data_IF_474113847960
#
_entry.id   IF_474113847960
#
_cell.length_a   1.000
_cell.length_b   1.000
_cell.length_c   1.000
_cell.angle_alpha   90.00
_cell.angle_beta   90.00
_cell.angle_gamma   90.00
#
_symmetry.space_group_name_H-M   'P 1'
#
loop_
_entity.id
_entity.type
_entity.pdbx_description
1 polymer ?
#
# COMPACT_ATOMS: atom_id res chain seq x y z
N UNK A 1 11.53 10.93 -3.53
CA UNK A 1 10.50 10.46 -3.82
C UNK A 1 9.89 9.71 -2.90
N UNK A 2 9.08 10.15 -2.24
CA UNK A 2 8.47 9.24 -1.10
C UNK A 2 7.27 8.51 -1.12
N UNK A 3 6.74 7.30 -0.99
CA UNK A 3 6.01 6.31 -1.04
C UNK A 3 5.24 5.87 0.53
N UNK A 4 4.18 6.48 0.66
CA UNK A 4 3.61 5.84 1.78
C UNK A 4 2.59 4.71 1.80
N UNK A 5 2.56 3.73 2.62
CA UNK A 5 1.63 2.94 1.92
C UNK A 5 0.96 2.71 3.52
N UNK A 6 -0.19 3.19 3.91
CA UNK A 6 -1.05 3.02 4.69
C UNK A 6 -2.12 1.34 4.41
N UNK A 7 -1.82 0.72 5.47
CA UNK A 7 -2.60 -0.33 5.25
C UNK A 7 -3.05 -1.14 6.50
N UNK A 8 -3.09 -2.80 6.84
CA UNK A 8 -2.87 -3.93 7.55
C UNK A 8 -2.36 -4.67 7.56
N UNK A 9 -2.08 -5.81 7.91
CA UNK A 9 -1.19 -7.22 8.31
C UNK A 9 -2.46 -8.32 7.11
N UNK A 10 -3.35 -8.46 7.73
CA UNK A 10 -4.75 -8.55 6.84
C UNK A 10 -5.49 -8.24 6.07
N UNK A 11 -5.05 -7.21 5.38
CA UNK A 11 -5.86 -6.33 4.55
C UNK A 11 -5.72 -7.37 3.07
N UNK A 12 -7.08 -7.59 2.58
CA UNK A 12 -6.94 -9.03 1.34
C UNK A 12 -6.33 -8.33 -0.21
N UNK A 13 -6.61 -6.58 0.03
CA UNK A 13 -6.23 -6.13 -0.88
C UNK A 13 -4.62 -5.50 -0.89
N UNK A 14 -4.02 -5.25 0.50
CA UNK A 14 -2.82 -4.79 0.45
C UNK A 14 -1.88 -6.03 -0.12
N UNK A 15 -2.40 -7.45 0.46
CA UNK A 15 -1.86 -8.74 0.05
C UNK A 15 -1.91 -8.59 -1.50
N UNK A 16 -3.12 -8.59 -2.26
CA UNK A 16 -2.81 -8.76 -3.91
C UNK A 16 -2.26 -7.92 -4.48
N UNK A 17 -1.81 -6.57 -3.96
CA UNK A 17 -1.43 -5.16 -4.69
C UNK A 17 0.23 -5.37 -3.91
N UNK A 18 0.13 -6.14 -3.39
CA UNK A 18 1.86 -6.21 -2.69
C UNK A 18 2.80 -6.98 -3.52
N UNK A 19 1.84 -8.05 -5.13
CA UNK A 19 2.57 -8.46 -6.04
C UNK A 19 3.00 -7.59 -7.22
N UNK A 20 2.33 -6.30 -7.15
CA UNK A 20 2.99 -4.90 -8.16
C UNK A 20 3.71 -4.65 -7.41
N UNK A 21 4.28 -4.23 -6.31
CA UNK A 21 5.43 -3.40 -5.33
C UNK A 21 6.48 -4.18 -5.56
N UNK A 22 6.06 -5.32 -5.53
CA UNK A 22 7.66 -6.09 -5.37
C UNK A 22 8.43 -6.18 -6.41
N UNK A 23 7.08 -6.87 -7.91
CA UNK A 23 7.69 -6.55 -9.29
C UNK A 23 8.39 -5.07 -9.50
N UNK A 24 8.31 -3.84 -9.35
CA UNK A 24 8.43 -2.39 -9.28
C UNK A 24 9.79 -2.65 -8.88
N UNK A 25 9.18 -3.29 -7.19
CA UNK A 25 10.84 -2.34 -6.44
C UNK A 25 11.94 -3.48 -6.95
N UNK A 26 11.83 -5.12 -6.96
CA UNK A 26 12.63 -5.74 -7.57
C UNK A 26 13.84 -5.17 -8.75
N UNK A 27 13.31 -4.64 -9.56
CA UNK A 27 14.10 -3.98 -10.88
C UNK A 27 15.31 -3.13 -10.31
N UNK A 28 15.19 -2.56 -9.05
CA UNK A 28 16.24 -1.53 -8.31
C UNK A 28 16.88 -2.17 -7.06
N UNK A 29 16.24 -2.96 -6.24
CA UNK A 29 17.35 -3.12 -4.93
C UNK A 29 16.38 -4.78 -4.83
N UNK A 30 17.10 -5.43 -4.31
CA UNK A 30 17.22 -6.66 -3.41
C UNK A 30 16.02 -6.70 -2.25
N UNK A 31 14.67 -6.69 -2.33
CA UNK A 31 13.84 -7.24 -2.08
C UNK A 31 13.88 -8.01 -0.48
N UNK A 32 14.69 -9.55 -0.55
CA UNK A 32 14.63 -10.29 0.11
C UNK A 32 14.62 -10.01 1.74
N UNK A 33 15.73 -8.54 2.20
CA UNK A 33 15.59 -8.07 3.51
C UNK A 33 14.46 -7.43 3.65
N UNK A 34 13.53 -7.04 2.68
CA UNK A 34 12.25 -5.76 3.16
C UNK A 34 10.94 -6.14 2.73
N UNK A 35 10.94 -7.64 2.81
CA UNK A 35 9.58 -8.62 2.50
C UNK A 35 9.76 -9.49 3.66
N UNK A 36 8.04 -10.10 4.13
CA UNK A 36 7.85 -10.78 4.43
C UNK A 36 7.05 -11.85 4.13
N UNK A 37 6.59 -12.72 3.40
CA UNK A 37 5.67 -13.53 3.15
C UNK A 37 4.38 -13.58 4.23
N UNK A 38 2.93 -13.36 3.66
CA UNK A 38 1.80 -12.98 4.71
C UNK A 38 1.45 -13.90 4.17
N UNK A 39 0.02 -14.04 4.60
CA UNK A 39 -1.39 -14.71 4.10
C UNK A 39 -2.70 -14.29 4.68
N UNK A 40 -3.43 -13.71 3.96
CA UNK A 40 -4.35 -12.62 4.76
C UNK A 40 -5.50 -13.78 4.21
N UNK A 41 -6.63 -13.97 5.68
CA UNK A 41 -7.65 -14.60 5.71
C UNK A 41 -8.57 -13.59 4.60
N UNK A 42 -9.49 -14.79 3.82
CA UNK A 42 -10.41 -13.98 2.73
C UNK A 42 -11.91 -14.47 2.44
N UNK A 43 -12.93 -14.88 2.10
CA UNK A 43 -13.96 -15.25 1.84
C UNK A 43 -13.58 -16.65 1.41
N UNK A 44 -14.43 -17.76 2.13
CA UNK A 44 -15.55 -18.91 2.00
C UNK A 44 -14.06 -19.78 2.52
N UNK A 45 -13.47 -19.19 3.71
CA UNK A 45 -11.94 -20.05 4.38
C UNK A 45 -11.10 -20.37 3.33
N UNK A 46 -11.05 -19.08 2.38
CA UNK A 46 -10.04 -19.19 1.42
C UNK A 46 -8.69 -18.18 2.17
N UNK A 47 -7.36 -18.01 1.43
CA UNK A 47 -6.61 -17.10 1.66
C UNK A 47 -5.69 -16.59 0.49
N UNK A 48 -5.72 -14.91 0.65
CA UNK A 48 -4.87 -14.24 -0.50
C UNK A 48 -3.36 -14.33 -0.11
N UNK A 49 -2.45 -14.72 -0.83
CA UNK A 49 -1.11 -15.08 -0.81
C UNK A 49 -0.76 -13.57 -0.94
N UNK A 50 0.13 -13.12 0.05
CA UNK A 50 1.14 -11.44 -0.08
C UNK A 50 2.43 -11.23 0.41
N UNK A 51 2.70 -9.88 0.35
CA UNK A 51 3.85 -9.93 1.26
C UNK A 51 3.35 -8.03 1.93
N UNK A 52 4.55 -8.78 3.25
CA UNK A 52 4.32 -7.33 3.84
C UNK A 52 5.69 -6.75 3.88
N UNK A 53 5.74 -4.98 3.51
CA UNK A 53 7.10 -4.83 3.39
C UNK A 53 7.72 -3.92 4.71
N UNK A 54 8.95 -4.06 4.79
CA UNK A 54 9.87 -3.26 5.78
C UNK A 54 9.95 -1.45 5.24
N UNK A 55 10.45 -1.07 5.57
CA UNK A 55 10.70 0.64 5.27
C UNK A 55 12.19 0.37 4.74
N UNK A 56 12.28 1.02 3.64
CA UNK A 56 13.64 0.72 2.42
C UNK A 56 13.85 1.99 1.62
N UNK A 57 14.60 2.06 1.31
CA UNK A 57 15.40 3.60 0.25
C UNK A 57 16.12 2.74 -0.72
N UNK A 58 15.87 3.35 -2.10
CA UNK A 58 16.55 2.88 -2.85
C UNK A 58 16.88 3.68 -4.07
N UNK A 59 18.19 4.10 -4.70
CA UNK A 59 18.02 4.85 -5.98
C UNK A 59 17.65 4.62 -6.94
N UNK A 60 16.81 5.38 -7.65
CA UNK A 60 16.04 5.30 -9.05
C UNK A 60 16.64 6.12 -10.18
N UNK A 61 16.83 6.00 -11.66
CA UNK A 61 17.97 6.29 -12.57
C UNK A 61 16.73 7.04 -13.07
N UNK A 62 16.88 8.53 -13.28
CA UNK A 62 16.34 9.58 -13.62
C UNK A 62 15.89 8.91 -15.00
N UNK A 63 14.44 9.41 -15.74
CA UNK A 63 14.11 8.75 -16.80
C UNK A 63 15.27 10.05 -18.12
N UNK A 64 15.68 9.68 -18.78
CA UNK A 64 16.39 10.60 -20.24
C UNK A 64 17.06 11.28 -19.52
N UNK A 65 17.89 11.37 -18.26
CA UNK A 65 19.25 11.70 -17.94
C UNK A 65 20.15 11.34 -17.14
N UNK A 66 21.59 10.78 -17.42
CA UNK A 66 22.12 10.71 -16.20
C UNK A 66 22.41 10.91 -14.80
N UNK A 67 21.28 11.39 -14.18
CA UNK A 67 20.83 11.54 -12.74
C UNK A 67 20.65 10.18 -12.55
N UNK A 68 20.75 10.51 -11.02
CA UNK A 68 19.66 9.24 -10.15
C UNK A 68 19.26 10.46 -8.82
N UNK A 69 17.67 9.94 -8.76
CA UNK A 69 17.03 10.39 -7.28
C UNK A 69 16.76 9.41 -6.13
N UNK A 70 16.63 9.39 -5.07
CA UNK A 70 16.19 8.20 -3.82
C UNK A 70 14.81 8.23 -3.97
N UNK A 71 14.31 7.55 -4.01
CA UNK A 71 13.17 6.53 -3.50
C UNK A 71 12.89 6.15 -2.12
N UNK A 72 12.02 6.81 -1.16
CA UNK A 72 11.96 6.23 -0.06
C UNK A 72 10.59 5.65 0.26
N UNK A 73 10.56 4.44 0.71
CA UNK A 73 9.23 3.89 0.62
C UNK A 73 8.86 3.27 2.46
N UNK A 74 7.51 4.07 2.67
CA UNK A 74 7.35 3.96 3.74
C UNK A 74 5.86 3.16 4.25
N UNK A 75 5.74 1.72 4.53
CA UNK A 75 4.63 1.22 5.01
C UNK A 75 4.41 1.19 6.07
N UNK A 76 3.45 1.78 6.30
CA UNK A 76 2.42 1.64 7.75
C UNK A 76 1.30 0.86 7.78
N UNK A 77 1.08 -0.18 8.76
CA UNK A 77 0.43 -1.11 9.09
C UNK A 77 -0.39 -0.70 10.41
N UNK A 78 -1.79 -0.20 10.73
CA UNK A 78 -3.02 0.01 11.68
C UNK A 78 -3.14 -0.83 12.33
N UNK A 79 -3.50 -2.46 11.53
CA UNK A 79 -4.24 -3.30 12.41
C UNK A 79 -3.47 -4.46 12.04
N UNK A 80 -3.69 -5.46 13.45
CA UNK A 80 -3.06 -7.21 13.17
C UNK A 80 -4.01 -7.98 12.15
N UNK A 81 -3.25 -9.02 11.78
CA UNK A 81 -3.50 -9.88 10.84
C UNK A 81 -5.39 -10.27 10.70
N UNK A 82 -6.10 -10.19 12.01
CA UNK A 82 -7.13 -10.55 12.07
C UNK A 82 -8.38 -9.55 12.17
N UNK A 83 -8.11 -8.31 12.09
CA UNK A 83 -8.87 -6.77 12.51
C UNK A 83 -9.38 -7.04 13.73
N UNK A 84 -8.60 -7.29 14.73
CA UNK A 84 -9.24 -7.17 16.17
C UNK A 84 -8.40 -6.91 17.17
N UNK A 85 -6.87 -6.06 16.99
CA UNK A 85 -5.94 -5.29 17.34
C UNK A 85 -5.22 -4.39 16.86
N UNK A 86 -4.57 -4.03 17.60
CA UNK A 86 -3.64 -2.38 16.90
C UNK A 86 -2.10 -3.84 16.20
N UNK A 87 -2.19 -2.92 15.36
CA UNK A 87 -0.76 -3.56 14.80
C UNK A 87 0.49 -3.81 15.34
N UNK A 88 1.41 -5.30 15.65
CA UNK A 88 2.51 -5.39 16.98
C UNK A 88 3.74 -5.73 15.94
N UNK A 89 4.06 -5.62 14.66
CA UNK A 89 5.30 -5.39 14.63
C UNK A 89 5.24 -6.84 13.85
N UNK A 90 6.18 -6.94 12.99
CA UNK A 90 6.44 -7.98 11.95
C UNK A 90 6.55 -9.35 12.44
N UNK A 91 7.07 -9.49 14.22
CA UNK A 91 7.08 -11.12 14.69
C UNK A 91 6.01 -11.11 15.29
N UNK A 92 5.26 -10.63 15.22
CA UNK A 92 3.81 -10.69 16.16
C UNK A 92 2.56 -9.99 14.91
N UNK A 93 2.64 -10.72 14.23
CA UNK A 93 1.40 -10.33 12.98
C UNK A 93 -0.08 -10.65 13.27
N UNK A 94 -0.49 -11.15 14.68
CA UNK A 94 -1.20 -11.49 14.76
C UNK A 94 -2.01 -11.02 16.23
N UNK A 95 -0.76 -10.24 16.76
CA UNK A 95 -0.91 -9.87 18.26
C UNK A 95 -1.34 -8.40 18.23
N UNK A 96 -1.22 -7.50 19.54
CA UNK A 96 -1.61 -6.19 19.38
C UNK A 96 -2.79 -6.10 20.33
N UNK A 97 -2.69 -4.49 20.71
CA UNK A 97 -4.07 -3.98 21.83
C UNK A 97 -4.98 -4.38 20.98
N UNK A 98 -5.94 -4.85 21.66
CA UNK A 98 -7.36 -5.55 21.25
C UNK A 98 -8.40 -4.00 20.83
N UNK A 99 -8.95 -4.12 19.84
CA UNK A 99 -9.68 -3.26 19.33
C UNK A 99 -11.13 -3.67 19.22
N UNK A 100 -12.32 -3.13 19.40
CA UNK A 100 -13.37 -3.14 19.25
C UNK A 100 -13.68 -3.13 17.80
N UNK A 101 -14.85 -3.55 17.48
CA UNK A 101 -15.18 -3.45 15.32
C UNK A 101 -16.27 -1.92 15.55
N UNK A 102 -16.20 -1.16 16.27
CA UNK A 102 -16.97 -0.41 16.15
C UNK A 102 -16.01 0.86 16.52
N UNK A 103 -14.94 0.69 16.99
CA UNK A 103 -13.60 1.98 17.10
C UNK A 103 -12.86 1.67 15.89
N UNK A 104 -12.86 0.84 15.22
CA UNK A 104 -11.68 0.35 13.82
C UNK A 104 -11.50 1.68 13.55
N UNK A 105 -12.14 2.28 12.62
CA UNK A 105 -12.43 3.96 12.15
C UNK A 105 -11.00 4.73 12.65
N UNK A 106 -11.72 4.87 14.22
CA UNK A 106 -11.31 6.21 15.06
C UNK A 106 -9.47 5.64 15.87
N UNK A 107 -10.00 4.00 15.59
CA UNK A 107 -8.09 3.52 16.13
C UNK A 107 -7.13 3.73 14.85
N UNK A 108 -7.89 3.40 14.13
CA UNK A 108 -6.75 3.53 12.68
C UNK A 108 -6.34 4.73 12.55
N UNK A 109 -7.55 5.81 12.42
CA UNK A 109 -7.15 7.17 13.03
C UNK A 109 -5.81 7.76 14.10
N UNK A 110 -6.12 6.86 14.86
CA UNK A 110 -5.16 7.49 16.34
C UNK A 110 -3.71 6.56 16.10
N UNK A 111 -3.69 5.17 15.35
CA UNK A 111 -2.72 5.03 14.91
C UNK A 111 -1.80 5.67 13.73
N UNK A 112 -2.66 6.30 12.63
CA UNK A 112 -2.25 7.19 11.82
C UNK A 112 -0.86 8.10 12.33
N UNK A 113 -1.82 9.02 13.53
CA UNK A 113 -1.50 10.03 14.18
C UNK A 113 -0.04 9.49 14.96
N UNK A 114 0.10 8.43 15.38
CA UNK A 114 1.24 7.98 16.11
C UNK A 114 2.61 7.84 14.90
N UNK A 115 1.88 7.63 14.40
CA UNK A 115 2.78 6.43 12.78
C UNK A 115 4.31 7.70 12.34
N UNK A 116 4.30 8.42 12.95
CA UNK A 116 5.62 8.81 12.88
C UNK A 116 5.37 10.05 11.25
N UNK A 117 4.42 9.82 10.29
CA UNK A 117 4.41 10.18 9.00
C UNK A 117 4.12 11.83 9.35
N UNK A 118 4.86 12.18 7.66
CA UNK A 118 4.14 13.64 8.37
C UNK A 118 2.58 14.06 7.95
N UNK A 119 2.49 15.32 8.65
CA UNK A 119 1.23 15.64 8.91
C UNK A 119 0.30 15.40 7.55
N UNK A 120 0.67 15.56 6.90
CA UNK A 120 0.52 16.00 5.07
C UNK A 120 -0.02 14.71 4.55
N UNK A 121 0.36 14.33 4.75
CA UNK A 121 0.74 12.49 4.37
C UNK A 121 -1.09 12.27 5.58
N UNK A 122 -0.88 12.25 6.81
CA UNK A 122 -1.87 11.75 7.50
C UNK A 122 -3.16 12.51 6.77
N UNK A 123 -3.24 13.81 7.04
CA UNK A 123 -4.76 14.29 6.48
C UNK A 123 -5.21 13.78 5.37
N UNK A 124 -4.05 13.72 3.86
CA UNK A 124 -4.61 12.31 2.54
C UNK A 124 -5.04 11.57 3.40
N UNK A 125 -5.20 10.67 3.96
CA UNK A 125 -5.19 9.50 4.11
C UNK A 125 -6.67 9.48 4.88
N UNK A 126 -6.66 10.45 5.76
CA UNK A 126 -7.67 10.53 6.44
C UNK A 126 -9.23 10.83 5.60
N UNK A 127 -8.84 11.78 5.21
CA UNK A 127 -9.69 12.49 4.01
C UNK A 127 -10.11 11.42 3.19
N UNK A 128 -9.34 10.87 2.01
CA UNK A 128 -9.50 9.95 1.21
C UNK A 128 -10.11 8.86 1.92
N UNK A 129 -10.19 8.11 3.15
CA UNK A 129 -10.66 7.15 3.49
C UNK A 129 -12.01 7.46 4.14
N UNK A 130 -12.25 8.72 5.13
CA UNK A 130 -13.08 9.09 5.56
C UNK A 130 -13.89 10.25 5.46
N UNK A 131 -14.10 10.72 4.76
CA UNK A 131 -14.44 11.93 4.55
C UNK A 131 -15.13 11.71 2.85
N UNK A 132 -14.09 11.85 1.68
CA UNK A 132 -14.44 11.34 0.37
C UNK A 132 -15.14 10.38 -0.03
N UNK A 133 -16.42 10.43 -0.80
CA UNK A 133 -17.02 9.64 -1.37
C UNK A 133 -16.61 9.24 -2.02
N UNK A 134 -16.82 7.76 -2.53
CA UNK A 134 -16.46 6.85 -3.88
C UNK A 134 -17.21 7.29 -4.70
N UNK A 135 -17.37 7.28 -6.25
CA UNK A 135 -17.64 7.38 -7.05
C UNK A 135 -19.09 6.40 -7.43
N UNK A 136 -20.17 6.76 -7.63
CA UNK A 136 -21.26 6.20 -7.51
C UNK A 136 -21.22 4.97 -5.98
N UNK A 137 -21.63 5.87 -5.19
CA UNK A 137 -21.46 5.79 -3.42
C UNK A 137 -21.51 6.31 -2.88
N UNK A 138 -22.49 6.97 -1.93
CA UNK A 138 -22.84 8.32 -1.01
C UNK A 138 -21.54 7.82 0.52
N UNK A 139 -21.16 7.06 0.27
CA UNK A 139 -20.21 6.75 1.62
C UNK A 139 -18.45 6.65 1.38
N UNK A 140 -17.62 7.45 2.38
CA UNK A 140 -16.31 6.92 2.05
C UNK A 140 -15.95 5.23 2.01
N UNK A 141 -14.43 5.27 1.43
CA UNK A 141 -14.21 3.96 1.34
C UNK A 141 -14.22 3.06 2.95
N UNK A 142 -13.70 4.01 3.95
CA UNK A 142 -13.82 3.71 4.72
C UNK A 142 -14.99 2.61 5.54
N UNK A 143 -16.43 2.97 5.32
CA UNK A 143 -18.13 3.40 5.60
C UNK A 143 -18.11 1.83 4.96
N UNK A 144 -17.43 1.16 3.41
CA UNK A 144 -18.18 0.59 2.32
C UNK A 144 -18.94 -1.12 2.93
N UNK A 145 -17.76 -1.24 3.75
CA UNK A 145 -18.24 -2.70 4.22
C UNK A 145 -18.07 -2.73 5.70
N UNK A 146 -18.17 -3.99 6.12
CA UNK A 146 -18.25 -4.25 7.24
C UNK A 146 -17.53 -5.33 7.78
N UNK A 147 -16.42 -4.90 9.23
CA UNK A 147 -16.74 -4.11 9.70
C UNK A 147 -15.82 -2.62 9.14
N UNK A 148 -16.13 -1.29 9.43
CA UNK A 148 -15.49 -0.24 9.19
C UNK A 148 -14.20 0.00 9.82
N UNK A 149 -13.49 0.10 8.66
CA UNK A 149 -12.09 0.42 8.73
C UNK A 149 -11.14 1.65 7.95
N UNK A 150 -9.94 2.26 8.74
CA UNK A 150 -9.45 2.62 7.17
C UNK A 150 -8.92 1.40 6.43
N UNK A 151 -9.24 1.78 4.99
CA UNK A 151 -8.52 0.87 3.99
C UNK A 151 -7.72 1.38 3.31
N UNK A 152 -6.68 0.20 2.57
CA UNK A 152 -5.26 0.39 2.18
C UNK A 152 -5.44 1.34 1.37
N UNK A 153 -4.38 2.29 1.20
CA UNK A 153 -4.25 3.41 0.69
C UNK A 153 -2.71 3.97 0.53
N UNK A 154 -2.30 4.23 -0.93
CA UNK A 154 -1.00 4.64 -1.24
C UNK A 154 -1.05 5.79 -1.61
N UNK A 155 -0.16 7.23 -1.40
CA UNK A 155 0.44 8.98 -1.46
C UNK A 155 1.88 8.22 -1.49
N UNK A 156 1.82 8.53 -2.79
CA UNK A 156 3.42 9.23 -3.75
C UNK A 156 3.34 10.36 -4.09
N UNK A 157 4.91 10.45 -3.42
CA UNK A 157 5.08 12.15 -3.28
C UNK A 157 6.54 12.53 -3.86
N UNK A 158 6.65 13.43 -4.86
CA UNK A 158 7.85 14.11 -5.26
C UNK A 158 7.65 15.58 -6.19
N UNK A 159 8.75 15.92 -6.76
CA UNK A 159 8.75 17.16 -7.24
C UNK A 159 7.59 17.10 -8.23
N UNK A 160 7.34 16.34 -8.71
CA UNK A 160 6.04 16.52 -10.03
C UNK A 160 4.80 16.57 -9.42
N UNK A 161 4.67 16.69 -8.20
CA UNK A 161 3.64 16.74 -7.24
C UNK A 161 3.09 15.47 -6.66
N UNK A 162 2.49 14.76 -6.50
CA UNK A 162 1.29 13.91 -5.37
C UNK A 162 0.50 13.15 -6.45
N UNK A 163 0.55 11.61 -6.42
CA UNK A 163 -0.72 10.80 -6.66
C UNK A 163 -0.77 10.14 -5.24
N UNK A 164 -2.40 9.78 -5.52
CA UNK A 164 -2.79 8.90 -4.13
C UNK A 164 -3.72 8.24 -4.99
N UNK A 165 -3.62 6.37 -4.66
CA UNK A 165 -4.13 4.92 -4.66
C UNK A 165 -4.45 4.75 -4.07
N UNK A 166 -5.96 5.06 -3.94
CA UNK A 166 -7.25 3.93 -3.34
C UNK A 166 -7.29 2.81 -3.70
N UNK A 167 -6.07 1.83 -2.94
CA UNK A 167 -5.80 1.02 -3.48
C UNK A 167 -6.48 -0.17 -3.43
N UNK A 168 -6.89 -1.15 -4.93
CA UNK A 168 -7.42 -2.58 -5.24
C UNK A 168 -7.30 -2.86 -6.71
N UNK A 169 -6.14 -2.37 -7.44
CA UNK A 169 -5.82 -2.95 -8.43
C UNK A 169 -6.03 -4.44 -8.61
N UNK A 170 -5.53 -5.34 -8.56
CA UNK A 170 -5.22 -6.63 -8.51
C UNK A 170 -6.41 -7.20 -7.44
N UNK A 171 -7.38 -7.79 -7.51
CA UNK A 171 -8.73 -8.14 -7.45
C UNK A 171 -7.78 -9.76 -6.44
N UNK A 172 -8.37 -9.39 -4.89
CA UNK A 172 -7.77 -10.65 -4.21
C UNK A 172 -8.28 -11.71 -4.36
N UNK A 173 -9.64 -11.83 -4.71
CA UNK A 173 -10.36 -13.00 -5.06
C UNK A 173 -9.44 -14.06 -6.55
N UNK A 174 -8.92 -12.90 -7.22
CA UNK A 174 -8.10 -13.91 -8.21
C UNK A 174 -7.12 -14.63 -8.29
N UNK A 175 -6.61 -14.48 -6.75
CA UNK A 175 -5.21 -14.69 -6.22
C UNK A 175 -5.83 -16.16 -5.43
N UNK A 176 -6.56 -16.41 -4.68
CA UNK A 176 -6.67 -17.00 -3.84
C UNK A 176 -6.56 -18.62 -3.78
N UNK A 177 -6.14 -19.14 -5.31
CA UNK A 177 -5.98 -20.62 -5.96
C UNK A 177 -4.08 -20.41 -5.62
N UNK A 178 -3.60 -19.55 -5.29
CA UNK A 178 -2.39 -19.69 -5.15
C UNK A 178 -1.72 -19.29 -4.21
N UNK A 179 -1.08 -20.18 -3.53
CA UNK A 179 0.61 -20.56 -2.42
C UNK A 179 1.54 -19.06 -2.55
N UNK A 180 1.79 -18.52 -1.62
CA UNK A 180 2.88 -17.75 -1.47
C UNK A 180 4.18 -18.13 -2.40
N UNK A 181 4.83 -19.18 -2.27
CA UNK A 181 5.73 -20.08 -3.23
C UNK A 181 5.69 -20.00 -4.51
N UNK A 182 4.08 -20.10 -5.36
CA UNK A 182 3.82 -20.20 -6.50
C UNK A 182 3.97 -18.61 -6.76
N UNK A 183 3.72 -17.77 -5.94
CA UNK A 183 3.42 -16.55 -6.50
C UNK A 183 5.00 -16.22 -6.52
N UNK A 184 6.01 -16.15 -5.74
CA UNK A 184 7.27 -15.74 -5.60
C UNK A 184 7.84 -16.11 -7.06
N UNK A 185 7.35 -18.00 -7.51
CA UNK A 185 8.14 -17.92 -8.40
C UNK A 185 7.42 -17.49 -9.97
N UNK A 186 6.51 -17.20 -9.68
CA UNK A 186 5.14 -16.84 -11.05
C UNK A 186 4.78 -15.09 -11.09
N UNK A 187 5.26 -14.49 -10.12
CA UNK A 187 4.66 -13.14 -10.12
C UNK A 187 4.63 -12.29 -11.56
N UNK A 188 5.67 -11.93 -12.01
CA UNK A 188 6.04 -11.47 -13.23
C UNK A 188 5.50 -11.96 -14.44
N UNK A 189 5.04 -13.13 -14.63
CA UNK A 189 4.54 -13.71 -15.46
C UNK A 189 2.85 -13.88 -15.44
N UNK A 190 2.41 -12.84 -14.45
CA UNK A 190 0.57 -13.04 -14.12
C UNK A 190 0.02 -11.74 -14.94
N UNK A 191 -0.54 -11.32 -15.70
CA UNK A 191 -0.86 -10.70 -16.61
C UNK A 191 -1.19 -9.68 -15.69
N UNK A 192 -2.54 -9.88 -14.31
CA UNK A 192 -3.00 -8.60 -13.27
C UNK A 192 -1.52 -7.92 -12.68
N UNK A 193 -0.55 -8.99 -12.36
CA UNK A 193 0.45 -8.11 -11.48
C UNK A 193 1.04 -7.20 -12.66
N UNK A 194 1.61 -7.47 -13.46
CA UNK A 194 2.21 -7.06 -14.91
C UNK A 194 1.04 -5.40 -15.53
N UNK A 195 0.46 -5.48 -15.38
CA UNK A 195 -0.79 -4.24 -15.67
C UNK A 195 -0.46 -3.40 -14.69
N UNK A 196 -0.80 -3.90 -13.39
CA UNK A 196 -0.76 -3.15 -12.36
C UNK A 196 0.78 -2.58 -11.94
N UNK A 197 1.69 -3.20 -12.66
CA UNK A 197 3.41 -3.09 -12.49
C UNK A 197 3.23 -1.84 -13.48
N UNK A 198 2.45 -1.52 -14.47
CA UNK A 198 2.81 -0.43 -15.56
C UNK A 198 2.37 0.34 -15.28
N UNK A 199 1.01 0.49 -14.42
CA UNK A 199 0.11 1.76 -13.97
C UNK A 199 0.99 2.25 -12.24
N UNK A 200 1.50 1.87 -11.68
CA UNK A 200 2.74 2.22 -10.75
C UNK A 200 3.31 2.69 -11.20
N UNK A 201 4.49 2.19 -12.08
CA UNK A 201 5.42 2.67 -12.67
C UNK A 201 5.51 3.90 -13.80
N UNK A 202 4.14 4.18 -13.59
CA UNK A 202 3.56 5.51 -14.66
C UNK A 202 3.44 6.16 -13.64
N UNK A 203 2.95 6.12 -12.74
CA UNK A 203 2.52 6.67 -11.77
C UNK A 203 3.63 7.49 -10.89
N UNK A 204 4.69 6.75 -10.58
CA UNK A 204 5.95 6.54 -10.17
C UNK A 204 6.94 7.70 -10.78
N UNK A 205 6.81 7.41 -12.48
CA UNK A 205 7.63 8.21 -13.52
C UNK A 205 6.83 9.65 -13.16
N UNK A 206 5.72 9.60 -13.18
CA UNK A 206 5.03 11.29 -13.43
C UNK A 206 5.41 12.15 -12.14
N UNK A 207 5.59 10.83 -10.64
CA UNK A 207 5.85 11.74 -9.48
C UNK A 207 7.26 12.79 -9.61
N UNK A 208 7.79 11.54 -10.64
CA UNK A 208 9.43 12.08 -10.12
C UNK A 208 10.12 13.22 -11.02
N UNK A 209 9.14 13.69 -12.53
CA UNK A 209 9.41 14.51 -13.48
C UNK A 209 8.63 16.22 -13.05
N UNK A 210 9.34 16.75 -12.39
CA UNK A 210 9.15 18.49 -12.04
C UNK A 210 8.07 18.55 -13.09
N UNK A 211 6.61 19.30 -13.24
CA UNK A 211 6.49 20.36 -14.37
C UNK A 211 7.32 21.18 -14.34
N UNK A 212 7.00 21.38 -15.85
CA UNK A 212 8.41 22.27 -16.23
C UNK A 212 8.60 23.36 -15.23
N UNK A 213 9.50 23.88 -14.85
CA UNK A 213 9.74 25.16 -14.14
C UNK A 213 8.89 26.45 -14.80
N UNK A 214 8.13 26.88 -14.17
CA UNK A 214 7.51 28.44 -14.88
C UNK A 214 9.20 29.12 -14.87
N UNK A 215 9.50 29.08 -15.99
CA UNK A 215 10.47 29.92 -16.70
C UNK A 215 9.38 31.89 -16.41
N UNK A 216 9.58 31.89 -15.56
CA UNK A 216 9.71 33.80 -15.28
C UNK A 216 10.04 33.93 -16.85
N UNK A 217 9.44 34.45 -17.58
CA UNK A 217 9.76 35.42 -18.11
C UNK A 217 10.81 36.86 -17.63
#
# INVERSE_FOLDING_TARGET
VDVYLSSWYGCPIGASDSWMLLDYFSQYVNMTQYIQINHTPFANDTSVPGLLFRTFSYEHPATNVSAKYVVDFYPYYLYNLYLNATAAGFNNVEGGTPINSSLLVATGESELNYSGLPGSIIRIVENITTMDHINGTSKASAFLHSPHKINTVMVITGPGGTWILNLYIISPGSLTSHTPKYMLDNYTKMPAVNSAEASFASAMTSVSTSPDMCVSD
#
